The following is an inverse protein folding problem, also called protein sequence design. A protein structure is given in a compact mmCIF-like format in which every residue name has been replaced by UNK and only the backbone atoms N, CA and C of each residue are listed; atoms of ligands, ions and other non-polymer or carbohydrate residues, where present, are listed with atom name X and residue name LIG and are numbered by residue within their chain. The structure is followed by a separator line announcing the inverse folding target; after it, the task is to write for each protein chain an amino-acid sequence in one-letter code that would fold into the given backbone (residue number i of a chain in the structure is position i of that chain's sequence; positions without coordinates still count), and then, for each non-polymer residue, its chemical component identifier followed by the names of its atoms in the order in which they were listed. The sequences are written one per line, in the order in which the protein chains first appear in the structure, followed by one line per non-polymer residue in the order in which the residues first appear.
data_IF_271922379545
#
_entry.id   IF_271922379545
#
_cell.length_a   1.000
_cell.length_b   1.000
_cell.length_c   1.000
_cell.angle_alpha   90.00
_cell.angle_beta   90.00
_cell.angle_gamma   90.00
#
_symmetry.space_group_name_H-M   'P 1'
#
loop_
_entity.id
_entity.type
_entity.pdbx_description
1 polymer ?
#
# COMPACT_ATOMS: atom_id res chain seq x y z
N UNK A 1 -47.44 35.05 -42.94
CA UNK A 1 -47.91 33.63 -43.10
C UNK A 1 -47.00 33.34 -43.46
N UNK A 2 -45.75 32.33 -42.14
CA UNK A 2 -44.74 31.40 -42.05
C UNK A 2 -45.02 30.46 -41.34
N UNK A 3 -44.48 29.52 -41.50
CA UNK A 3 -45.05 28.11 -40.86
C UNK A 3 -43.89 26.88 -40.51
N UNK A 4 -44.11 26.47 -39.71
CA UNK A 4 -43.80 25.04 -38.75
C UNK A 4 -42.29 25.45 -39.16
N UNK A 5 -41.10 24.86 -37.89
CA UNK A 5 -41.48 22.98 -37.52
C UNK A 5 -40.60 23.35 -36.35
N UNK A 6 -41.30 22.41 -34.81
CA UNK A 6 -40.56 22.15 -33.98
C UNK A 6 -39.51 20.87 -34.08
N UNK A 7 -38.44 20.49 -33.61
CA UNK A 7 -37.71 19.58 -33.91
C UNK A 7 -37.27 19.05 -32.32
N UNK A 8 -37.22 18.26 -31.79
CA UNK A 8 -36.63 17.69 -30.43
C UNK A 8 -35.86 16.88 -30.81
N UNK A 9 -34.32 17.37 -30.53
CA UNK A 9 -32.68 16.53 -29.92
C UNK A 9 -33.26 15.53 -28.84
N UNK A 10 -33.51 14.70 -29.46
CA UNK A 10 -32.67 13.52 -28.47
C UNK A 10 -31.26 13.76 -27.58
N UNK A 11 -31.27 13.77 -26.40
CA UNK A 11 -29.74 13.26 -25.28
C UNK A 11 -29.30 12.22 -25.68
N UNK A 12 -28.36 11.62 -26.46
CA UNK A 12 -28.20 10.62 -26.75
C UNK A 12 -27.49 10.31 -25.65
N UNK A 13 -27.30 9.69 -24.33
CA UNK A 13 -26.42 10.20 -22.69
C UNK A 13 -24.88 8.86 -23.55
N UNK A 14 -23.59 9.53 -23.21
CA UNK A 14 -22.72 8.98 -23.32
C UNK A 14 -22.26 7.90 -22.40
N UNK A 15 -21.83 6.87 -22.16
CA UNK A 15 -21.62 6.44 -20.96
C UNK A 15 -20.28 5.87 -21.19
N UNK A 16 -19.05 6.89 -20.08
CA UNK A 16 -18.10 6.85 -20.04
C UNK A 16 -17.70 5.80 -19.08
N UNK A 17 -17.05 4.60 -19.63
CA UNK A 17 -16.15 3.24 -19.11
C UNK A 17 -14.81 3.70 -18.65
N UNK A 18 -14.72 4.12 -17.84
CA UNK A 18 -13.29 4.57 -17.08
C UNK A 18 -13.11 3.51 -16.58
N UNK A 19 -11.68 2.77 -17.24
CA UNK A 19 -11.14 1.62 -16.86
C UNK A 19 -9.90 1.99 -15.78
N UNK A 20 -10.07 1.90 -14.84
CA UNK A 20 -8.57 2.09 -13.95
C UNK A 20 -8.14 1.16 -13.68
N UNK A 21 -6.61 1.35 -14.54
CA UNK A 21 -5.47 0.56 -14.41
C UNK A 21 -4.80 0.85 -13.07
N UNK A 22 -5.42 0.16 -11.76
CA UNK A 22 -4.39 0.01 -10.61
C UNK A 22 -2.53 -0.04 -11.06
N UNK A 23 -2.07 0.94 -11.32
CA UNK A 23 -0.07 0.62 -11.05
C UNK A 23 -0.02 -0.18 -10.30
N UNK A 24 0.46 -1.50 -10.10
CA UNK A 24 1.38 -2.36 -9.73
C UNK A 24 2.38 -1.84 -9.34
N UNK A 25 2.51 -0.82 -8.35
CA UNK A 25 3.61 -0.40 -7.64
C UNK A 25 5.19 -1.75 -7.42
N UNK A 26 6.31 -1.57 -7.90
CA UNK A 26 6.84 -3.18 -7.57
C UNK A 26 7.25 -2.61 -5.84
N UNK A 27 6.63 -3.88 -5.27
CA UNK A 27 6.57 -3.96 -3.83
C UNK A 27 7.54 -5.25 -3.76
N UNK A 28 8.72 -4.42 -3.13
CA UNK A 28 9.96 -5.80 -2.45
C UNK A 28 9.16 -6.49 -1.24
N UNK A 29 9.77 -7.79 -1.51
CA UNK A 29 9.42 -8.46 -0.01
C UNK A 29 10.23 -9.17 0.32
N UNK A 30 9.96 -9.13 2.18
CA UNK A 30 11.29 -10.29 2.75
C UNK A 30 9.88 -10.93 3.86
N UNK A 31 10.44 -11.89 4.35
CA UNK A 31 9.92 -12.61 5.31
C UNK A 31 10.62 -12.73 6.31
N UNK A 32 10.59 -12.75 7.53
CA UNK A 32 11.23 -12.97 8.62
C UNK A 32 11.11 -12.93 9.86
N UNK A 33 11.52 -13.46 10.98
CA UNK A 33 10.75 -13.55 12.35
C UNK A 33 11.39 -12.37 13.45
N UNK A 34 10.40 -11.32 13.79
CA UNK A 34 10.31 -10.49 15.04
C UNK A 34 11.32 -10.84 16.51
N UNK A 35 12.25 -9.76 16.07
CA UNK A 35 12.94 -10.53 17.49
C UNK A 35 12.95 -8.98 18.74
N UNK A 36 12.03 -7.57 18.03
CA UNK A 36 12.08 -7.21 19.47
C UNK A 36 10.63 -5.91 18.31
N UNK A 37 9.87 -5.20 19.17
CA UNK A 37 9.07 -4.05 18.37
C UNK A 37 9.22 -3.10 19.58
N UNK A 38 9.89 -2.07 19.12
CA UNK A 38 10.36 -0.81 20.33
C UNK A 38 9.12 0.41 19.92
N UNK A 39 8.15 0.50 20.61
CA UNK A 39 7.13 1.46 20.77
C UNK A 39 7.67 2.76 20.59
N UNK A 40 8.44 2.94 21.67
CA UNK A 40 9.16 4.07 21.94
C UNK A 40 10.15 4.90 20.86
N UNK A 41 11.09 4.35 20.40
CA UNK A 41 11.82 4.26 19.00
C UNK A 41 11.36 4.26 17.54
N UNK A 42 10.06 3.44 17.85
CA UNK A 42 8.73 3.19 16.45
C UNK A 42 9.53 2.56 15.41
N UNK A 43 10.82 1.23 16.08
CA UNK A 43 11.04 0.39 15.52
C UNK A 43 10.63 -1.14 15.28
N UNK A 44 10.97 -1.86 14.32
CA UNK A 44 11.04 -3.05 14.46
C UNK A 44 12.08 -3.38 13.88
N UNK A 45 12.38 -4.78 15.18
CA UNK A 45 13.98 -5.33 14.87
C UNK A 45 13.59 -6.90 14.52
N UNK A 46 14.23 -7.51 13.20
CA UNK A 46 14.37 -8.60 13.33
C UNK A 46 15.44 -9.84 13.91
N UNK A 47 15.45 -10.90 13.57
CA UNK A 47 16.03 -11.75 14.06
C UNK A 47 17.42 -11.76 13.30
N UNK A 48 17.60 -11.81 12.25
CA UNK A 48 18.83 -11.28 11.37
C UNK A 48 19.35 -9.84 11.34
N UNK A 49 18.65 -9.01 12.28
CA UNK A 49 19.42 -8.14 13.39
C UNK A 49 18.92 -6.88 12.64
N UNK A 50 18.23 -6.74 11.43
CA UNK A 50 18.07 -5.69 10.43
C UNK A 50 16.90 -4.47 10.95
N UNK A 51 16.65 -3.65 10.78
CA UNK A 51 16.44 -2.81 11.88
C UNK A 51 14.80 -1.92 11.08
N UNK A 52 14.05 -2.32 10.93
CA UNK A 52 12.80 -1.32 10.09
C UNK A 52 11.87 -0.44 10.50
N UNK A 53 12.20 1.19 10.36
CA UNK A 53 11.40 2.10 10.81
C UNK A 53 10.44 2.31 10.57
N UNK A 54 9.41 2.18 11.72
CA UNK A 54 7.75 1.56 11.41
C UNK A 54 7.00 3.68 10.98
N UNK A 55 7.78 4.39 10.52
CA UNK A 55 7.33 5.23 10.50
C UNK A 55 7.47 5.65 8.90
N UNK A 56 7.89 4.76 8.56
CA UNK A 56 7.74 5.09 6.80
C UNK A 56 6.23 3.63 6.78
N UNK A 57 5.82 3.17 7.28
CA UNK A 57 4.69 2.42 7.50
C UNK A 57 3.27 3.21 7.04
N UNK A 58 2.95 2.46 5.91
CA UNK A 58 1.72 3.42 5.78
C UNK A 58 0.39 2.64 6.00
N UNK A 59 0.41 1.34 6.53
CA UNK A 59 -0.55 0.97 7.04
C UNK A 59 -0.46 0.48 8.15
N UNK A 60 -1.75 -0.36 8.59
CA UNK A 60 -1.34 -0.61 10.08
C UNK A 60 -0.72 -1.78 10.98
N UNK A 61 0.34 -1.79 12.12
CA UNK A 61 0.85 -2.85 12.56
C UNK A 61 0.34 -3.68 12.70
N UNK A 62 0.18 -5.08 12.87
CA UNK A 62 -0.58 -6.49 13.57
C UNK A 62 -0.35 -6.42 14.87
N UNK A 63 -1.88 -6.41 15.63
CA UNK A 63 -2.04 -6.18 16.76
C UNK A 63 -1.00 -7.14 17.52
N UNK A 64 -0.84 -6.85 18.77
CA UNK A 64 -0.07 -7.86 19.94
C UNK A 64 0.94 -8.66 19.12
N UNK A 65 1.98 -7.75 18.28
CA UNK A 65 3.19 -8.02 17.52
C UNK A 65 4.85 -8.07 18.45
N UNK A 66 4.85 -9.12 18.96
CA UNK A 66 5.89 -9.40 20.05
C UNK A 66 7.11 -10.82 19.37
N UNK A 67 8.02 -10.76 20.13
CA UNK A 67 8.83 -11.39 19.72
C UNK A 67 8.59 -13.35 18.93
N UNK A 68 9.15 -13.32 18.51
CA UNK A 68 8.80 -14.80 17.54
C UNK A 68 8.07 -14.99 16.81
N UNK A 69 7.05 -14.01 16.23
CA UNK A 69 6.51 -14.00 15.62
C UNK A 69 7.24 -13.77 14.23
N UNK A 70 6.34 -14.85 12.93
CA UNK A 70 7.12 -14.09 11.56
C UNK A 70 6.22 -13.29 11.08
N UNK A 71 6.88 -12.33 10.15
CA UNK A 71 5.91 -11.39 9.17
C UNK A 71 6.19 -11.77 7.86
N UNK A 72 5.73 -10.95 7.19
CA UNK A 72 6.31 -10.47 6.04
C UNK A 72 6.21 -9.04 5.45
N UNK A 73 7.45 -8.68 4.94
CA UNK A 73 6.82 -6.80 5.06
C UNK A 73 6.88 -6.68 3.56
N UNK A 74 6.27 -5.59 3.13
CA UNK A 74 5.86 -4.93 1.86
C UNK A 74 6.64 -3.67 1.95
N UNK A 75 7.62 -3.63 1.21
CA UNK A 75 8.37 -2.54 1.02
C UNK A 75 8.50 -1.85 -0.62
N UNK A 76 8.87 -0.61 -0.72
CA UNK A 76 9.86 -0.06 -1.96
C UNK A 76 11.08 0.21 -1.54
N UNK A 77 11.70 0.25 -1.87
CA UNK A 77 13.71 0.13 -1.84
C UNK A 77 13.81 1.89 -2.41
N UNK A 78 14.99 2.16 -1.85
CA UNK A 78 15.37 3.89 -2.35
C UNK A 78 16.49 3.28 -3.01
N UNK A 79 17.04 2.57 -3.84
CA UNK A 79 18.00 1.77 -4.63
C UNK A 79 19.35 1.80 -3.73
N UNK A 80 19.98 2.45 -3.34
CA UNK A 80 20.98 2.79 -2.79
C UNK A 80 21.05 3.62 -1.04
N UNK A 81 19.74 4.00 -0.89
CA UNK A 81 19.59 4.71 0.47
C UNK A 81 18.87 3.55 1.53
N UNK A 82 18.41 2.42 1.13
CA UNK A 82 17.41 1.60 2.14
C UNK A 82 16.39 1.98 1.63
N UNK A 83 15.31 1.70 2.28
CA UNK A 83 13.94 2.01 2.37
C UNK A 83 13.14 3.07 2.24
N UNK A 84 12.33 2.98 0.97
CA UNK A 84 11.57 4.31 1.15
C UNK A 84 10.11 4.51 1.26
N UNK A 85 9.31 3.79 1.38
CA UNK A 85 8.26 3.32 2.24
C UNK A 85 7.68 1.92 2.20
N UNK A 86 7.49 1.61 3.72
CA UNK A 86 6.76 -0.44 3.92
C UNK A 86 5.13 0.06 3.61
N UNK A 87 4.67 -0.42 2.99
CA UNK A 87 3.82 -0.42 2.51
C UNK A 87 2.75 -1.13 3.60
N UNK A 88 3.50 -2.08 3.58
CA UNK A 88 2.41 -3.64 4.78
C UNK A 88 3.47 -4.48 5.97
N UNK A 89 2.94 -4.57 7.23
CA UNK A 89 3.66 -5.40 7.71
C UNK A 89 2.53 -6.16 8.28
N UNK A 90 2.91 -8.00 7.68
CA UNK A 90 1.17 -8.70 7.92
C UNK A 90 1.93 -9.90 8.70
N UNK A 91 1.44 -10.18 9.91
CA UNK A 91 1.72 -12.21 10.75
C UNK A 91 1.81 -13.16 9.06
N UNK A 92 2.76 -13.79 9.69
CA UNK A 92 2.76 -15.23 8.39
C UNK A 92 2.42 -16.13 9.21
N UNK A 93 2.22 -17.17 9.13
CA UNK A 93 2.13 -18.67 9.92
C UNK A 93 3.67 -19.43 9.50
#
# INVERSE_FOLDING_TARGET
MNMNRLTPYLIASTILLVLSIGQAQATDVVDSTVLAHDRVANVLVLTDKTVWPLELLTDALPEGLQAGDKVEIRYESNEDDGVKTIHSITRID
#
